data_IF_983089826064
#
_entry.id   IF_983089826064
#
_cell.length_a   1.000
_cell.length_b   1.000
_cell.length_c   1.000
_cell.angle_alpha   90.00
_cell.angle_beta   90.00
_cell.angle_gamma   90.00
#
_symmetry.space_group_name_H-M   'P 1'
#
loop_
_entity.id
_entity.type
_entity.pdbx_description
1 polymer ?
#
# COMPACT_ATOMS: atom_id res chain seq x y z
N UNK A 1 1.01 0.14 4.68
CA UNK A 1 0.36 0.01 3.85
C UNK A 1 -0.53 0.94 2.82
N UNK A 2 -0.61 0.93 1.55
CA UNK A 2 -1.42 2.07 1.06
C UNK A 2 -2.84 1.54 0.73
N UNK A 3 -3.88 2.44 -0.09
CA UNK A 3 -4.57 2.19 0.01
C UNK A 3 -5.75 3.03 -1.23
N UNK A 4 -6.55 2.84 -2.12
CA UNK A 4 -7.28 3.65 -3.06
C UNK A 4 -8.41 3.78 -2.55
N UNK A 5 -8.89 5.31 -2.64
CA UNK A 5 -9.81 5.85 -1.85
C UNK A 5 -10.57 6.70 -3.28
N UNK A 6 -11.82 6.71 -2.95
CA UNK A 6 -12.73 7.37 -3.95
C UNK A 6 -13.40 8.49 -3.02
N UNK A 7 -13.68 9.83 -4.13
CA UNK A 7 -14.64 10.90 -3.02
C UNK A 7 -15.95 10.44 -3.33
N UNK A 8 -16.35 10.75 -1.56
CA UNK A 8 -18.05 10.27 -1.40
C UNK A 8 -18.38 10.66 -2.44
N UNK A 9 -18.71 11.74 -3.04
CA UNK A 9 -19.93 11.60 -4.66
C UNK A 9 -19.60 11.18 -5.82
N UNK A 10 -18.57 10.48 -6.06
CA UNK A 10 -18.09 10.00 -6.61
C UNK A 10 -19.49 8.70 -7.24
N UNK A 11 -20.43 8.22 -6.27
CA UNK A 11 -21.21 7.25 -6.41
C UNK A 11 -20.90 5.83 -6.25
N UNK A 12 -19.81 5.37 -5.74
CA UNK A 12 -19.23 4.13 -5.66
C UNK A 12 -18.94 4.35 -4.42
N UNK A 13 -18.54 3.42 -3.34
CA UNK A 13 -18.24 2.84 -2.00
C UNK A 13 -17.51 1.68 -2.22
N UNK A 14 -17.75 0.45 -3.01
CA UNK A 14 -16.93 -0.59 -3.10
C UNK A 14 -15.89 -0.83 -4.13
N UNK A 15 -15.54 -2.20 -4.03
CA UNK A 15 -14.51 -2.70 -5.44
C UNK A 15 -15.18 -2.85 -6.36
N UNK A 16 -16.42 -3.33 -6.00
CA UNK A 16 -17.43 -4.87 -6.91
C UNK A 16 -18.13 -3.12 -7.42
N UNK A 17 -18.63 -1.95 -7.01
CA UNK A 17 -18.84 -0.73 -8.12
C UNK A 17 -18.18 -0.24 -9.00
N UNK A 18 -17.06 -0.29 -8.25
CA UNK A 18 -15.58 0.54 -9.04
C UNK A 18 -15.24 -0.42 -10.36
N UNK A 19 -16.02 -2.02 -10.51
CA UNK A 19 -15.77 -2.87 -11.79
C UNK A 19 -17.22 -2.93 -12.84
N UNK A 20 -18.09 -1.63 -12.33
CA UNK A 20 -18.45 -1.78 -13.30
C UNK A 20 -19.36 -0.42 -13.92
N UNK A 21 -18.65 0.66 -12.61
CA UNK A 21 -18.65 2.27 -13.82
C UNK A 21 -16.87 2.63 -13.87
N UNK A 22 -16.63 3.15 -14.97
CA UNK A 22 -15.66 4.59 -15.14
C UNK A 22 -15.56 5.48 -14.03
N UNK A 23 -14.53 5.05 -13.71
CA UNK A 23 -14.04 6.58 -12.37
C UNK A 23 -12.39 7.09 -13.14
N UNK A 24 -12.43 8.42 -13.01
CA UNK A 24 -11.34 9.18 -13.00
C UNK A 24 -10.42 8.87 -11.96
N UNK A 25 -9.38 8.64 -11.97
CA UNK A 25 -8.22 8.48 -10.79
C UNK A 25 -7.07 9.71 -11.06
N UNK A 26 -6.95 10.53 -10.36
CA UNK A 26 -5.38 11.37 -10.39
C UNK A 26 -4.46 10.87 -9.90
N UNK A 27 -3.24 10.77 -11.02
CA UNK A 27 -1.97 10.53 -10.10
C UNK A 27 -0.47 11.05 -10.99
N UNK A 28 0.27 11.02 -10.54
CA UNK A 28 1.81 12.24 -10.68
C UNK A 28 2.45 11.55 -11.95
N UNK A 29 2.72 10.55 -11.94
CA UNK A 29 3.54 9.77 -13.02
C UNK A 29 3.23 8.33 -13.45
N UNK A 30 3.58 7.80 -14.85
CA UNK A 30 3.50 5.84 -14.99
C UNK A 30 4.64 5.31 -14.33
N UNK A 31 5.48 5.78 -13.37
CA UNK A 31 6.54 4.86 -12.26
C UNK A 31 5.79 5.27 -11.01
N UNK A 32 4.72 6.35 -10.65
CA UNK A 32 4.62 6.26 -9.34
C UNK A 32 2.96 4.95 -9.08
N UNK A 33 3.39 4.72 -7.49
CA UNK A 33 2.20 3.82 -6.71
C UNK A 33 0.99 4.43 -7.15
N UNK A 34 0.55 5.78 -7.42
CA UNK A 34 -0.53 6.45 -7.81
C UNK A 34 -0.98 6.05 -9.04
N UNK A 35 0.06 5.34 -10.08
CA UNK A 35 -0.35 5.18 -11.28
C UNK A 35 -0.26 3.18 -11.40
N UNK A 36 0.50 2.75 -10.67
CA UNK A 36 0.82 1.36 -10.43
C UNK A 36 -0.15 0.69 -10.02
N UNK A 37 -0.76 0.52 -9.10
CA UNK A 37 -1.72 0.38 -8.38
C UNK A 37 -3.20 0.17 -9.03
N UNK A 38 -3.89 1.24 -9.27
CA UNK A 38 -4.93 1.74 -9.82
C UNK A 38 -4.89 0.49 -10.99
N UNK A 39 -3.83 0.85 -11.90
CA UNK A 39 -3.72 -0.19 -12.86
C UNK A 39 -3.39 -1.71 -12.68
N UNK A 40 -2.90 -2.11 -11.72
CA UNK A 40 -2.78 -3.34 -11.31
C UNK A 40 -4.06 -3.63 -10.93
N UNK A 41 -4.93 -2.90 -10.46
CA UNK A 41 -6.34 -3.62 -10.17
C UNK A 41 -7.50 -3.61 -11.29
N UNK A 42 -7.53 -2.83 -12.37
CA UNK A 42 -8.27 -2.74 -13.33
C UNK A 42 -7.74 -4.03 -13.96
N UNK A 43 -5.94 -4.77 -14.05
CA UNK A 43 -5.59 -5.45 -14.92
C UNK A 43 -6.25 -7.18 -13.98
N UNK A 44 -6.02 -6.63 -12.85
CA UNK A 44 -6.76 -8.30 -12.21
C UNK A 44 -7.97 -8.46 -11.91
N UNK A 45 -8.42 -7.05 -11.25
CA UNK A 45 -9.55 -7.37 -10.63
C UNK A 45 -11.02 -7.09 -11.54
N UNK A 46 -10.52 -6.64 -12.79
CA UNK A 46 -11.18 -5.84 -13.62
C UNK A 46 -11.94 -4.41 -12.92
N UNK A 47 -11.54 -3.38 -12.48
CA UNK A 47 -12.15 -2.42 -12.36
C UNK A 47 -11.62 -1.49 -13.52
N UNK A 48 -12.61 -0.44 -13.96
CA UNK A 48 -12.62 0.37 -14.58
C UNK A 48 -12.23 2.09 -14.63
N UNK A 49 -11.00 1.80 -14.40
CA UNK A 49 -9.97 3.06 -13.87
C UNK A 49 -9.74 4.04 -14.86
N UNK A 50 -9.66 5.04 -15.55
CA UNK A 50 -9.62 5.63 -16.59
C UNK A 50 -8.30 6.84 -15.68
N UNK A 51 -7.00 6.51 -15.61
CA UNK A 51 -6.08 7.19 -14.50
C UNK A 51 -5.40 8.10 -15.35
N UNK A 52 -5.17 9.49 -15.05
CA UNK A 52 -4.79 10.40 -15.31
C UNK A 52 -3.92 11.00 -14.80
N UNK A 53 -2.79 10.94 -15.66
CA UNK A 53 -1.22 11.44 -14.78
C UNK A 53 -0.76 13.01 -15.09
N UNK A 54 0.19 13.69 -14.68
CA UNK A 54 0.46 14.96 -14.68
C UNK A 54 0.20 15.67 -13.92
N UNK A 55 -0.72 15.26 -12.51
CA UNK A 55 -0.35 15.97 -11.05
C UNK A 55 0.91 16.20 -10.72
N UNK A 56 1.52 17.67 -9.95
CA UNK A 56 3.18 17.20 -9.93
C UNK A 56 3.16 16.83 -8.44
N UNK A 57 2.44 16.46 -7.35
CA UNK A 57 2.21 16.05 -6.18
C UNK A 57 0.91 15.94 -5.61
N UNK A 58 1.00 14.66 -4.49
CA UNK A 58 -0.16 14.10 -3.92
C UNK A 58 -1.04 14.99 -3.49
N UNK A 59 -1.15 16.46 -3.36
CA UNK A 59 -1.72 17.44 -2.47
C UNK A 59 -2.15 17.60 -4.03
N UNK A 60 -2.03 18.15 -5.27
CA UNK A 60 -2.24 18.53 -6.31
C UNK A 60 -3.40 17.67 -6.75
N UNK A 61 -2.99 16.49 -6.56
CA UNK A 61 -4.37 15.22 -6.55
C UNK A 61 -5.20 15.30 -5.98
N UNK A 62 -5.29 15.52 -4.11
CA UNK A 62 -6.27 15.49 -3.33
C UNK A 62 -6.97 17.03 -3.70
N UNK A 63 -6.34 18.28 -4.30
CA UNK A 63 -7.29 18.88 -4.51
C UNK A 63 -7.77 18.75 -5.40
N UNK A 64 -7.52 18.08 -6.62
CA UNK A 64 -8.60 17.94 -8.13
C UNK A 64 -9.45 17.14 -7.33
N UNK A 65 -9.37 16.06 -6.19
CA UNK A 65 -10.64 15.12 -6.06
C UNK A 65 -11.48 16.47 -5.23
N UNK A 66 -11.35 17.44 -3.99
CA UNK A 66 -12.29 18.04 -3.99
C UNK A 66 -13.00 19.35 -5.03
N UNK A 67 -12.51 19.38 -5.88
CA UNK A 67 -13.07 20.05 -6.98
C UNK A 67 -13.82 19.01 -8.05
N UNK A 68 -13.69 17.97 -7.83
CA UNK A 68 -14.73 16.95 -8.65
C UNK A 68 -13.76 16.46 -10.28
N UNK A 69 -12.44 17.41 -10.46
CA UNK A 69 -12.01 17.37 -11.50
C UNK A 69 -11.26 15.54 -11.43
N UNK A 70 -11.26 14.84 -10.34
CA UNK A 70 -10.98 13.22 -10.48
C UNK A 70 -12.10 12.88 -8.92
N UNK A 71 -12.26 11.50 -9.26
CA UNK A 71 -12.99 10.96 -8.79
C UNK A 71 -12.39 10.23 -7.41
N UNK A 72 -10.95 9.98 -7.48
CA UNK A 72 -10.23 9.03 -6.58
C UNK A 72 -9.14 8.32 -7.24
N UNK A 73 -8.29 8.75 -5.73
CA UNK A 73 -6.40 8.33 -5.78
C UNK A 73 -6.51 6.82 -5.20
N UNK A 74 -5.09 6.76 -5.53
CA UNK A 74 -4.58 5.22 -5.28
C UNK A 74 -3.23 5.45 -4.88
N UNK A 75 -2.68 4.54 -4.36
CA UNK A 75 -1.73 4.40 -3.75
C UNK A 75 -0.72 5.38 -2.55
N UNK A 76 -1.89 5.64 -2.07
CA UNK A 76 -1.95 6.87 -1.05
C UNK A 76 -1.81 5.73 0.68
N UNK A 77 -0.74 5.90 1.12
CA UNK A 77 -0.29 5.56 2.25
C UNK A 77 -1.59 6.05 3.73
N UNK A 78 -1.70 5.15 4.10
CA UNK A 78 -2.86 5.31 5.49
C UNK A 78 -2.67 6.14 6.55
N UNK A 79 -1.21 6.28 6.75
CA UNK A 79 -0.41 7.16 7.86
C UNK A 79 -0.75 8.41 7.12
N UNK A 80 0.00 9.15 6.08
CA UNK A 80 -0.60 10.09 5.31
C UNK A 80 -1.94 10.40 5.01
N UNK A 81 -2.86 9.71 4.66
CA UNK A 81 -4.28 10.06 4.73
C UNK A 81 -4.65 10.49 6.58
N UNK A 82 -4.27 9.76 7.31
CA UNK A 82 -4.39 10.01 8.80
C UNK A 82 -4.10 11.37 9.55
N UNK A 83 -2.82 11.81 9.00
CA UNK A 83 -2.02 12.62 9.13
C UNK A 83 -2.29 13.89 8.45
N UNK A 84 -2.21 14.22 7.20
CA UNK A 84 -2.82 14.91 6.26
C UNK A 84 -4.13 15.24 6.12
N UNK A 85 -5.11 14.72 6.33
CA UNK A 85 -6.61 14.58 5.47
C UNK A 85 -7.62 13.70 6.75
N UNK A 86 -7.01 14.58 7.70
CA UNK A 86 -8.22 14.00 9.52
C UNK A 86 -9.82 13.63 8.75
N UNK A 87 -10.17 15.02 8.69
CA UNK A 87 -11.11 15.19 8.28
C UNK A 87 -11.81 14.83 7.19
N UNK A 88 -10.84 14.10 6.34
CA UNK A 88 -11.73 13.56 4.84
C UNK A 88 -12.31 12.02 5.12
N UNK A 89 -11.50 11.49 6.71
CA UNK A 89 -11.92 9.77 7.35
C UNK A 89 -13.06 10.35 8.28
N UNK A 90 -13.21 11.53 9.39
CA UNK A 90 -13.92 11.38 10.07
C UNK A 90 -15.20 11.87 9.40
N UNK A 91 -15.21 12.75 8.84
CA UNK A 91 -16.44 13.09 7.97
C UNK A 91 -16.71 12.35 6.76
N UNK A 92 -16.08 11.32 6.75
CA UNK A 92 -16.84 10.42 5.52
C UNK A 92 -17.16 10.54 3.47
N UNK A 93 -15.52 11.94 3.62
CA UNK A 93 -15.35 12.59 2.61
C UNK A 93 -15.09 11.65 1.83
N UNK A 94 -14.44 10.25 1.74
CA UNK A 94 -13.62 9.03 1.50
C UNK A 94 -14.40 7.84 1.20
N UNK A 95 -14.60 7.03 0.58
CA UNK A 95 -14.95 5.40 0.66
C UNK A 95 -13.32 4.89 -0.09
N UNK A 96 -12.97 4.41 1.26
CA UNK A 96 -11.79 3.38 1.01
C UNK A 96 -11.86 1.83 0.07
N UNK A 97 -11.57 1.89 -0.93
CA UNK A 97 -12.11 0.51 -1.23
C UNK A 97 -11.72 -0.75 -1.09
N UNK A 98 -9.94 -0.37 -0.74
CA UNK A 98 -9.40 -1.41 -0.97
C UNK A 98 -7.74 -1.18 -0.13
N UNK A 99 -7.08 -2.38 0.33
CA UNK A 99 -6.34 -2.58 0.98
C UNK A 99 -5.14 -3.00 -0.01
N UNK A 100 -3.85 -2.18 -0.53
CA UNK A 100 -2.97 -2.81 -1.18
C UNK A 100 -1.92 -3.08 -0.45
N UNK A 101 -1.50 -3.84 0.02
CA UNK A 101 -0.85 -4.32 1.02
C UNK A 101 -0.78 -6.10 1.22
N UNK A 102 0.59 -6.31 2.08
CA UNK A 102 0.51 -7.68 2.10
C UNK A 102 -0.32 -8.54 3.20
N UNK A 103 -0.85 -7.71 3.96
CA UNK A 103 -1.21 -7.75 5.60
C UNK A 103 -2.25 -6.37 5.59
N UNK A 104 -3.59 -7.03 6.32
CA UNK A 104 -4.65 -6.12 6.55
C UNK A 104 -4.35 -5.16 7.90
N UNK A 105 -4.67 -3.91 7.78
CA UNK A 105 -4.57 -2.86 8.74
C UNK A 105 -4.91 -2.93 9.51
N UNK A 106 -4.95 -2.54 10.84
CA UNK A 106 -5.64 -2.88 12.27
C UNK A 106 -7.09 -2.02 11.87
N UNK A 107 -6.95 -0.53 11.61
CA UNK A 107 -7.63 0.50 11.81
C UNK A 107 -8.94 0.26 10.60
N UNK A 108 -8.63 -0.72 9.23
CA UNK A 108 -9.82 -0.58 8.47
C UNK A 108 -9.77 -2.43 8.29
N UNK A 109 -10.35 -3.14 9.72
CA UNK A 109 -10.46 -4.51 9.01
C UNK A 109 -11.37 -4.86 8.27
N UNK A 110 -12.56 -4.09 7.99
CA UNK A 110 -13.98 -4.05 6.85
C UNK A 110 -13.26 -3.75 5.23
N UNK A 111 -12.27 -3.02 5.24
CA UNK A 111 -11.78 -3.18 4.37
C UNK A 111 -10.91 -3.85 3.17
N UNK A 112 -11.53 -4.83 2.11
CA UNK A 112 -11.19 -5.54 1.19
C UNK A 112 -9.11 -5.56 1.32
N UNK A 113 -8.70 -6.69 1.70
CA UNK A 113 -7.56 -6.89 1.06
C UNK A 113 -7.10 -7.33 -0.05
N UNK A 114 -6.22 -6.75 -0.87
CA UNK A 114 -5.96 -7.74 -2.65
C UNK A 114 -5.60 -8.96 -2.84
N UNK A 115 -4.66 -9.02 -1.23
CA UNK A 115 -4.42 -10.78 -1.48
C UNK A 115 -5.81 -11.79 -1.12
N UNK A 116 -6.57 -11.52 -0.72
CA UNK A 116 -7.76 -11.94 -0.53
C UNK A 116 -8.29 -12.20 -1.48
N UNK A 117 -8.26 -11.26 -2.87
CA UNK A 117 -8.62 -10.93 -3.54
C UNK A 117 -7.72 -11.57 -4.81
N UNK A 118 -7.30 -11.96 -4.66
CA UNK A 118 -6.23 -13.35 -5.53
C UNK A 118 -7.30 -14.18 -6.34
N UNK A 119 -7.22 -14.22 -7.76
CA UNK A 119 -8.08 -15.48 -8.01
C UNK A 119 -7.73 -16.89 -7.82
N UNK A 120 -5.99 -17.07 -7.52
CA UNK A 120 -5.14 -18.02 -8.28
C UNK A 120 -4.04 -17.82 -7.38
N UNK A 121 -2.77 -18.84 -7.31
CA UNK A 121 -1.79 -18.68 -6.57
C UNK A 121 -0.50 -17.96 -7.00
N UNK A 122 -0.35 -18.23 -8.70
CA UNK A 122 -0.23 -17.09 -9.35
C UNK A 122 -0.07 -15.30 -9.46
N UNK A 123 -1.24 -15.10 -9.11
CA UNK A 123 -1.75 -13.82 -8.81
C UNK A 123 -1.38 -13.52 -7.35
N UNK A 124 -1.81 -14.24 -6.65
CA UNK A 124 -1.08 -14.10 -4.89
C UNK A 124 0.41 -13.91 -5.24
N UNK A 125 1.27 -14.66 -6.07
CA UNK A 125 2.50 -14.79 -5.97
C UNK A 125 2.98 -13.24 -6.66
N UNK A 126 2.76 -13.37 -7.45
CA UNK A 126 2.46 -11.63 -8.21
C UNK A 126 2.24 -10.35 -6.95
N UNK A 127 0.96 -10.03 -6.90
CA UNK A 127 1.11 -9.12 -5.81
C UNK A 127 1.85 -9.23 -4.78
N UNK A 128 2.64 -10.20 -3.83
CA UNK A 128 3.38 -10.73 -3.24
C UNK A 128 4.50 -9.80 -3.98
N UNK A 129 5.08 -10.13 -5.24
CA UNK A 129 6.36 -9.52 -5.25
C UNK A 129 6.02 -7.74 -6.01
N UNK A 130 4.78 -7.28 -5.86
CA UNK A 130 4.89 -5.84 -6.33
C UNK A 130 4.48 -5.40 -4.68
N UNK A 131 3.92 -6.00 -3.29
CA UNK A 131 3.80 -4.92 -2.20
C UNK A 131 5.07 -5.41 -1.43
N UNK A 132 5.77 -6.57 -1.89
CA UNK A 132 7.08 -6.74 -0.82
C UNK A 132 7.90 -5.41 -0.94
N UNK A 133 7.79 -4.44 -1.89
CA UNK A 133 8.92 -2.89 -1.75
C UNK A 133 7.79 -2.34 -0.71
N UNK A 134 6.80 -2.24 0.07
CA UNK A 134 5.82 -1.59 0.57
C UNK A 134 6.72 -1.86 2.12
N UNK A 135 6.86 -3.24 2.19
CA UNK A 135 7.13 -3.66 3.86
C UNK A 135 8.47 -3.45 4.02
N UNK A 136 9.52 -3.76 2.53
CA UNK A 136 10.72 -3.41 2.75
C UNK A 136 11.19 -2.01 2.67
N UNK A 137 9.92 -0.93 2.73
CA UNK A 137 10.49 0.83 2.18
C UNK A 137 11.25 1.71 3.50
N UNK A 138 11.92 1.05 4.71
CA UNK A 138 12.48 1.49 5.57
C UNK A 138 13.20 0.78 6.14
N UNK A 139 14.39 -0.24 5.61
CA UNK A 139 14.50 -1.48 6.28
C UNK A 139 16.41 -1.04 6.95
N UNK A 140 16.24 -1.63 8.30
CA UNK A 140 17.10 -1.77 9.09
C UNK A 140 18.31 -2.93 8.70
N UNK A 141 19.24 -2.78 7.87
CA UNK A 141 20.11 -4.08 7.34
C UNK A 141 21.27 -3.28 8.29
N UNK A 142 22.20 -4.72 8.38
CA UNK A 142 23.41 -5.47 8.63
C UNK A 142 24.17 -5.10 7.51
N UNK A 143 25.39 -5.11 7.53
CA UNK A 143 26.47 -6.02 6.33
C UNK A 143 26.42 -7.62 6.23
N UNK A 144 26.55 -8.08 5.36
CA UNK A 144 26.98 -9.72 4.81
C UNK A 144 28.06 -10.22 5.51
N UNK A 145 27.90 -11.41 6.43
CA UNK A 145 28.92 -11.81 7.36
C UNK A 145 29.00 -11.16 8.51
N UNK A 146 27.89 -10.77 9.25
CA UNK A 146 27.62 -10.41 10.19
C UNK A 146 27.81 -11.55 11.44
N UNK A 147 28.53 -11.82 12.15
CA UNK A 147 28.13 -13.24 13.38
C UNK A 147 26.75 -13.19 13.82
N UNK A 148 26.09 -14.64 13.91
CA UNK A 148 25.36 -15.21 14.37
C UNK A 148 24.12 -14.21 15.20
N UNK A 149 24.94 -14.75 16.28
CA UNK A 149 24.92 -13.87 17.62
C UNK A 149 25.09 -12.27 18.03
N UNK A 150 25.31 -11.49 16.85
CA UNK A 150 24.94 -10.26 17.02
C UNK A 150 24.09 -9.64 15.83
N UNK A 151 23.96 -10.64 14.74
CA UNK A 151 22.54 -10.30 14.09
C UNK A 151 21.23 -10.42 14.93
N UNK A 152 21.27 -11.48 16.23
CA UNK A 152 20.37 -11.87 16.97
C UNK A 152 20.32 -11.01 17.88
N UNK A 153 20.99 -10.30 18.63
CA UNK A 153 21.12 -8.89 19.51
C UNK A 153 20.49 -7.97 18.91
N UNK A 154 20.54 -7.34 17.41
CA UNK A 154 20.37 -6.61 17.20
C UNK A 154 18.62 -5.99 16.61
N UNK A 155 18.29 -7.85 16.17
CA UNK A 155 17.21 -8.09 15.59
C UNK A 155 16.14 -7.91 17.05
N UNK A 156 16.60 -8.30 18.20
CA UNK A 156 15.95 -8.46 18.87
C UNK A 156 16.10 -7.10 20.16
N UNK A 157 16.71 -6.30 19.65
CA UNK A 157 17.20 -4.51 20.23
C UNK A 157 15.74 -3.86 19.66
N UNK A 158 16.02 -4.15 18.37
CA UNK A 158 15.59 -3.22 17.50
C UNK A 158 13.71 -3.85 18.12
N UNK A 159 13.15 -5.33 18.03
CA UNK A 159 11.72 -5.54 18.31
C UNK A 159 11.28 -4.98 19.68
N UNK A 160 12.03 -5.28 20.44
CA UNK A 160 11.92 -4.68 21.72
C UNK A 160 11.54 -3.28 22.76
N UNK A 161 12.88 -2.16 21.27
CA UNK A 161 12.70 -0.79 21.26
C UNK A 161 11.17 -0.80 20.27
N UNK A 162 10.65 -1.59 19.42
CA UNK A 162 9.29 -1.51 18.87
C UNK A 162 8.24 -1.31 20.00
N UNK A 163 8.27 -2.29 20.69
CA UNK A 163 7.73 -2.47 22.16
C UNK A 163 7.63 -1.44 23.36
N UNK A 164 8.71 -1.00 23.72
CA UNK A 164 8.83 -0.14 24.35
C UNK A 164 7.67 1.39 24.76
N UNK A 165 7.26 1.09 25.93
CA UNK A 165 5.91 2.06 25.83
C UNK A 165 6.47 3.65 26.00
N UNK A 166 7.45 4.23 26.60
CA UNK A 166 7.79 6.00 26.01
C UNK A 166 8.11 6.21 24.85
N UNK A 167 8.60 4.56 23.89
CA UNK A 167 9.19 4.73 22.57
C UNK A 167 7.71 4.80 21.75
N UNK A 168 6.71 3.67 22.33
CA UNK A 168 5.34 4.30 21.59
C UNK A 168 4.46 5.50 22.00
N UNK A 169 4.62 5.74 23.29
CA UNK A 169 4.35 7.18 23.63
C UNK A 169 4.72 8.44 23.09
N UNK A 170 5.80 8.54 22.67
CA UNK A 170 6.28 9.84 21.93
C UNK A 170 6.38 9.98 20.33
N UNK A 171 6.47 8.47 19.61
CA UNK A 171 5.80 8.28 18.22
C UNK A 171 4.14 8.08 18.42
N UNK A 172 3.13 8.32 19.07
CA UNK A 172 2.11 9.03 18.53
C UNK A 172 2.05 10.64 19.06
N UNK A 173 2.46 11.34 20.12
CA UNK A 173 2.96 12.19 20.01
C UNK A 173 3.20 13.17 18.36
N UNK A 174 4.01 11.98 18.07
CA UNK A 174 4.73 12.60 16.65
C UNK A 174 3.88 12.82 15.25
N UNK A 175 2.76 11.53 15.94
CA UNK A 175 2.03 10.88 15.08
C UNK A 175 3.15 10.50 13.84
N UNK A 176 3.99 9.55 14.52
CA UNK A 176 4.18 8.43 13.91
C UNK A 176 3.45 6.99 14.09
N UNK A 177 3.45 5.98 13.04
CA UNK A 177 2.42 4.98 12.65
C UNK A 177 3.79 3.80 13.08
N UNK A 178 4.18 3.19 14.04
CA UNK A 178 4.88 1.66 14.26
C UNK A 178 4.26 0.57 13.85
N UNK A 179 4.56 0.36 12.99
CA UNK A 179 4.67 -1.48 12.57
C UNK A 179 5.63 -1.84 12.11
N UNK A 180 6.50 -2.26 12.86
CA UNK A 180 7.63 -3.05 12.40
C UNK A 180 7.16 -4.18 12.04
N UNK A 181 8.28 -5.04 11.11
CA UNK A 181 8.57 -5.96 10.97
C UNK A 181 10.03 -7.25 11.02
N UNK A 182 9.80 -7.98 11.84
CA UNK A 182 10.67 -8.77 12.19
C UNK A 182 11.79 -8.83 11.08
N UNK A 183 12.81 -8.95 11.20
CA UNK A 183 14.15 -9.36 10.30
C UNK A 183 14.14 -10.41 9.55
N UNK A 184 13.38 -11.64 10.50
CA UNK A 184 12.98 -13.18 9.66
C UNK A 184 12.37 -13.21 8.92
N UNK A 185 10.98 -11.93 9.00
CA UNK A 185 9.84 -11.97 8.38
C UNK A 185 10.24 -11.30 6.84
N UNK A 186 11.28 -10.54 7.04
CA UNK A 186 12.14 -10.15 5.84
C UNK A 186 12.86 -10.82 4.99
N UNK A 187 13.77 -11.56 6.06
CA UNK A 187 14.73 -12.62 5.34
C UNK A 187 13.15 -13.97 4.33
N UNK A 188 12.38 -14.39 4.95
CA UNK A 188 11.60 -15.64 4.39
C UNK A 188 11.15 -14.34 3.17
N UNK A 189 10.44 -12.82 3.62
CA UNK A 189 10.28 -12.31 2.26
C UNK A 189 10.80 -12.51 1.10
N UNK A 190 12.50 -11.94 1.18
CA UNK A 190 13.24 -12.29 0.35
C UNK A 190 13.31 -13.52 -0.41
N UNK A 191 13.66 -14.46 0.20
CA UNK A 191 13.52 -15.76 -0.12
C UNK A 191 12.31 -16.27 -0.96
N UNK A 192 11.36 -15.59 -0.21
CA UNK A 192 10.35 -16.22 -1.82
C UNK A 192 10.18 -15.64 -2.77
N UNK A 193 10.26 -14.11 -2.55
CA UNK A 193 10.87 -13.41 -3.82
C UNK A 193 11.84 -14.06 -4.71
N UNK A 194 12.94 -14.53 -4.36
CA UNK A 194 13.63 -15.23 -5.60
C UNK A 194 13.30 -16.56 -5.95
N UNK A 195 12.92 -16.98 -5.21
CA UNK A 195 12.14 -18.38 -5.90
C UNK A 195 10.95 -18.16 -7.33
N UNK A 196 11.09 -17.21 -7.51
CA UNK A 196 9.98 -16.85 -8.00
C UNK A 196 10.15 -16.74 -9.61
N UNK A 197 9.45 -17.46 -10.09
CA UNK A 197 9.77 -17.71 -12.04
C UNK A 197 10.29 -16.86 -12.53
N UNK A 198 11.07 -16.44 -13.25
CA UNK A 198 11.07 -15.53 -13.76
C UNK A 198 10.32 -14.79 -14.89
N UNK A 199 8.80 -15.49 -15.49
CA UNK A 199 7.91 -15.34 -16.20
C UNK A 199 7.15 -15.40 -15.49
N UNK A 200 7.05 -15.34 -13.93
CA UNK A 200 5.92 -14.75 -13.29
C UNK A 200 6.34 -12.89 -12.76
N UNK A 201 7.72 -13.15 -12.78
CA UNK A 201 8.12 -11.86 -12.23
C UNK A 201 7.72 -10.30 -13.80
N UNK A 202 8.37 -10.90 -14.43
CA UNK A 202 7.94 -10.11 -15.85
C UNK A 202 6.62 -10.07 -16.33
N UNK A 203 5.42 -10.79 -16.05
CA UNK A 203 4.31 -10.92 -15.84
C UNK A 203 3.40 -10.15 -14.88
N UNK A 204 4.14 -10.27 -13.20
CA UNK A 204 3.69 -9.41 -12.40
C UNK A 204 3.95 -7.79 -12.93
N UNK A 205 5.02 -7.47 -13.46
CA UNK A 205 5.49 -6.00 -14.06
C UNK A 205 4.92 -5.74 -14.96
N UNK A 206 4.29 -6.62 -15.85
CA UNK A 206 3.26 -6.24 -16.97
C UNK A 206 2.13 -5.64 -16.50
N UNK A 207 1.73 -6.22 -15.33
CA UNK A 207 0.58 -5.93 -15.09
C UNK A 207 0.64 -3.93 -14.84
N UNK A 208 1.68 -3.64 -14.38
CA UNK A 208 2.00 -2.13 -13.84
C UNK A 208 1.93 -1.48 -14.94
N UNK A 209 2.78 -1.91 -15.96
CA UNK A 209 3.00 -1.12 -17.22
C UNK A 209 1.84 -1.03 -18.50
#
# INVERSE_FOLDING_TARGET
>A
MSVCALWHTSGVATIKDAMNKELVIGSLGTADDTYQYPRLINNTLGTRFKIITGYPGNNDVSVALERGEVQGRCGWSWSSAKSTRPAWIEEKKINILIQLSLSKHPDLPEVPLIMDLAKDDEQRQMFRLIFARQVMGRPFQSTPGVPQDRLEALQKAFMDTMKDPAFLAEADKLKFEITPVPGPAIENLVADILKMPPALAERAGQLLK
#
